data_IF_606904662828
#
_entry.id   IF_606904662828
#
_cell.length_a   1.000
_cell.length_b   1.000
_cell.length_c   1.000
_cell.angle_alpha   90.00
_cell.angle_beta   90.00
_cell.angle_gamma   90.00
#
_symmetry.space_group_name_H-M   'P 1'
#
loop_
_entity.id
_entity.type
_entity.pdbx_description
1 polymer ?
#
# COMPACT_ATOMS: atom_id res chain seq x y z
N UNK A 1 -24.38 19.79 3.25
CA UNK A 1 -24.81 19.95 1.77
C UNK A 1 -23.17 18.89 1.43
N UNK A 2 -23.84 17.97 -0.06
CA UNK A 2 -22.75 17.17 -0.25
C UNK A 2 -21.38 18.11 -1.27
N UNK A 3 -20.64 18.20 -1.05
CA UNK A 3 -19.25 18.55 -1.34
C UNK A 3 -19.21 18.19 -2.85
N UNK A 4 -18.62 18.99 -3.87
CA UNK A 4 -18.63 18.61 -5.46
C UNK A 4 -17.44 18.12 -5.36
N UNK A 5 -17.24 16.54 -5.94
CA UNK A 5 -15.98 16.00 -6.11
C UNK A 5 -14.95 16.62 -7.36
N UNK A 6 -13.54 17.16 -7.59
CA UNK A 6 -13.58 17.34 -8.30
C UNK A 6 -12.53 16.64 -9.17
N UNK A 7 -11.72 15.70 -8.48
CA UNK A 7 -11.09 14.53 -8.77
C UNK A 7 -10.36 13.67 -7.14
N UNK A 8 -9.77 12.81 -8.01
CA UNK A 8 -8.87 11.61 -6.85
C UNK A 8 -7.64 11.95 -7.10
N UNK A 9 -7.02 11.83 -6.33
CA UNK A 9 -5.41 11.21 -6.21
C UNK A 9 -5.35 10.02 -5.49
N UNK A 10 -4.57 9.44 -6.36
CA UNK A 10 -3.86 8.04 -5.74
C UNK A 10 -2.24 7.86 -6.07
N UNK A 11 -1.91 7.79 -4.51
CA UNK A 11 -0.60 7.51 -4.48
C UNK A 11 -0.08 6.63 -3.42
N UNK A 12 1.16 6.07 -3.59
CA UNK A 12 1.60 5.08 -2.70
C UNK A 12 2.96 6.01 -1.49
N UNK A 13 2.91 6.66 -0.72
CA UNK A 13 3.98 7.15 0.14
C UNK A 13 4.05 5.74 1.23
N UNK A 14 5.84 6.12 1.79
CA UNK A 14 6.27 5.78 2.94
C UNK A 14 5.03 6.47 4.55
N UNK A 15 4.69 4.87 5.05
CA UNK A 15 4.48 5.43 6.45
C UNK A 15 5.08 6.61 7.41
N UNK A 16 4.71 7.96 7.84
CA UNK A 16 5.34 8.66 8.47
C UNK A 16 6.26 9.17 8.01
N UNK A 17 6.11 9.47 6.98
CA UNK A 17 7.55 10.21 5.68
C UNK A 17 6.82 10.98 4.53
N UNK A 18 5.65 11.57 4.83
CA UNK A 18 5.02 12.25 4.01
C UNK A 18 5.74 13.55 3.86
N UNK A 19 6.47 13.70 2.28
CA UNK A 19 7.00 15.20 2.45
C UNK A 19 6.28 16.37 1.13
N UNK A 20 6.63 17.37 1.18
CA UNK A 20 5.95 18.15 -0.20
C UNK A 20 7.08 17.77 -0.97
N UNK A 21 7.76 17.36 -1.14
CA UNK A 21 8.48 16.65 -2.43
C UNK A 21 8.22 15.47 -3.47
N UNK A 22 8.49 15.55 -4.13
CA UNK A 22 7.53 14.73 -5.49
C UNK A 22 7.66 12.92 -4.82
N UNK A 23 6.13 12.28 -5.19
CA UNK A 23 5.59 12.33 -5.88
C UNK A 23 4.06 13.49 -5.42
N UNK A 24 4.68 13.16 -3.63
CA UNK A 24 3.29 14.48 -3.22
C UNK A 24 3.12 15.98 -3.64
N UNK A 25 3.97 16.56 -3.43
CA UNK A 25 3.77 17.47 -3.87
C UNK A 25 3.48 18.22 -5.15
N UNK A 26 3.79 17.92 -6.04
CA UNK A 26 3.03 17.50 -7.76
C UNK A 26 2.03 17.64 -7.65
N UNK A 27 1.17 16.21 -7.31
CA UNK A 27 0.23 15.28 -7.09
C UNK A 27 -0.99 16.47 -6.79
N UNK A 28 -0.78 17.09 -5.63
CA UNK A 28 -1.83 17.59 -4.47
C UNK A 28 -1.69 19.14 -4.96
N UNK A 29 -0.79 19.53 -5.44
CA UNK A 29 -0.55 21.11 -6.28
C UNK A 29 -1.42 20.97 -7.73
N UNK A 30 -1.11 20.13 -8.50
CA UNK A 30 -2.25 20.30 -9.59
C UNK A 30 -3.83 20.47 -8.95
N UNK A 31 -4.17 20.00 -7.90
CA UNK A 31 -5.50 20.19 -7.70
C UNK A 31 -5.80 21.45 -6.49
N UNK A 32 -4.82 22.10 -6.28
CA UNK A 32 -4.72 23.22 -5.41
C UNK A 32 -4.99 22.84 -3.90
N UNK A 33 -4.47 21.62 -2.95
CA UNK A 33 -5.19 21.20 -2.09
C UNK A 33 -3.22 21.36 -1.56
N UNK A 34 -4.27 21.76 -0.41
CA UNK A 34 -3.05 22.28 0.61
C UNK A 34 -1.74 21.12 1.36
N UNK A 35 -0.93 20.67 0.67
CA UNK A 35 0.23 20.08 0.92
C UNK A 35 0.76 19.52 2.33
N UNK A 36 0.58 20.59 2.98
CA UNK A 36 1.28 20.61 4.85
C UNK A 36 0.32 19.90 5.49
N UNK A 37 -1.04 20.79 5.29
CA UNK A 37 -1.98 19.51 5.94
C UNK A 37 -2.24 18.64 6.06
N UNK A 38 -2.07 17.99 4.29
CA UNK A 38 -1.72 16.72 4.39
C UNK A 38 -0.77 15.80 4.58
N UNK A 39 0.18 15.95 4.54
CA UNK A 39 1.35 15.51 4.68
C UNK A 39 1.69 15.30 6.37
N UNK A 40 1.11 16.60 6.88
CA UNK A 40 0.81 16.38 8.53
C UNK A 40 -0.11 15.16 9.20
N UNK A 41 -1.36 15.75 8.91
CA UNK A 41 -2.59 14.81 8.68
C UNK A 41 -2.18 12.95 8.61
N UNK A 42 -1.59 12.62 7.23
CA UNK A 42 -0.84 11.41 6.86
C UNK A 42 0.20 10.94 7.78
N UNK A 43 0.96 11.52 7.92
CA UNK A 43 2.10 11.48 9.23
C UNK A 43 1.65 10.85 10.46
N UNK A 44 0.56 11.45 10.89
CA UNK A 44 0.00 11.12 11.95
C UNK A 44 -1.05 9.78 11.81
N UNK A 45 -1.30 9.80 11.16
CA UNK A 45 -2.15 8.67 11.00
C UNK A 45 -1.44 7.18 11.08
N UNK A 46 -0.43 7.04 9.90
CA UNK A 46 0.04 6.06 9.96
C UNK A 46 1.62 5.77 10.80
N UNK A 47 1.97 6.91 11.67
CA UNK A 47 2.82 6.90 12.53
C UNK A 47 3.56 5.43 13.53
N UNK A 48 2.18 4.64 13.38
CA UNK A 48 2.54 3.31 13.68
C UNK A 48 2.66 2.30 12.59
N UNK A 49 2.76 2.92 11.51
CA UNK A 49 3.10 2.28 10.30
C UNK A 49 4.84 2.04 9.63
N UNK A 50 5.11 2.59 10.27
CA UNK A 50 6.56 3.40 9.89
C UNK A 50 7.55 2.12 9.21
N UNK A 51 7.74 1.90 8.28
CA UNK A 51 8.77 1.01 7.69
C UNK A 51 7.65 0.17 6.41
N UNK A 52 6.39 0.71 6.33
CA UNK A 52 5.87 0.12 5.15
C UNK A 52 5.23 1.26 4.12
N UNK A 53 4.72 1.38 2.96
CA UNK A 53 4.41 2.32 2.31
C UNK A 53 2.90 1.63 2.02
N UNK A 54 2.32 2.78 2.46
CA UNK A 54 0.94 3.05 2.57
C UNK A 54 0.21 3.34 1.42
N UNK A 55 -0.45 2.65 0.46
CA UNK A 55 -1.63 3.22 -0.08
C UNK A 55 -2.54 4.74 0.27
N UNK A 56 -2.78 5.38 -0.21
CA UNK A 56 -3.53 6.80 0.01
C UNK A 56 -4.38 7.17 -1.45
N UNK A 57 -6.10 7.74 -1.36
CA UNK A 57 -6.58 7.96 -1.92
C UNK A 57 -7.39 9.00 -1.24
N UNK A 58 -7.13 10.41 -2.10
CA UNK A 58 -7.24 11.48 -1.49
C UNK A 58 -8.31 11.88 -2.76
N UNK A 59 -9.39 12.34 -1.54
CA UNK A 59 -11.18 12.82 -2.80
C UNK A 59 -10.44 14.39 -2.37
N UNK A 60 -10.25 15.18 -3.92
CA UNK A 60 -10.67 16.32 -3.46
C UNK A 60 -12.05 16.92 -3.70
N UNK A 61 -12.15 17.87 -3.37
CA UNK A 61 -13.61 18.69 -3.32
C UNK A 61 -13.48 20.43 -4.14
N UNK A 62 -14.39 20.58 -4.70
CA UNK A 62 -14.49 22.16 -5.72
C UNK A 62 -14.22 23.52 -4.75
N UNK A 63 -14.26 23.57 -3.08
CA UNK A 63 -13.71 24.27 -2.46
C UNK A 63 -11.88 24.33 -1.92
N UNK A 64 -11.59 23.15 -2.49
CA UNK A 64 -10.10 22.62 -2.87
C UNK A 64 -9.79 22.06 -1.35
N UNK A 65 -10.98 21.48 -0.68
CA UNK A 65 -11.00 20.47 0.76
C UNK A 65 -10.69 19.18 0.30
N UNK A 66 -10.19 18.57 0.69
CA UNK A 66 -10.41 17.59 0.77
C UNK A 66 -10.22 16.36 1.95
N UNK A 67 -10.60 15.06 1.48
CA UNK A 67 -10.68 13.99 2.42
C UNK A 67 -9.52 12.80 2.02
N UNK A 68 -9.11 11.97 2.47
CA UNK A 68 -8.59 10.66 2.66
C UNK A 68 -8.71 9.38 3.11
N UNK A 69 -8.36 8.23 2.60
CA UNK A 69 -8.42 6.76 3.03
C UNK A 69 -6.72 6.24 2.72
N UNK A 70 -6.71 5.77 3.94
CA UNK A 70 -5.44 4.85 3.63
C UNK A 70 -5.75 3.60 3.74
N UNK A 71 -5.15 2.74 2.68
CA UNK A 71 -5.37 1.28 2.65
C UNK A 71 -4.28 0.40 2.96
N UNK A 72 -4.53 -1.09 3.11
CA UNK A 72 -3.50 -1.88 3.57
C UNK A 72 -2.37 -1.50 2.85
N UNK A 73 -0.84 -1.98 3.10
CA UNK A 73 0.11 -2.12 2.24
C UNK A 73 0.13 -2.88 1.57
N UNK A 74 0.44 -2.64 -0.07
CA UNK A 74 0.19 -3.47 -1.11
C UNK A 74 0.84 -4.98 -0.69
N UNK A 75 0.39 -6.29 -1.63
CA UNK A 75 0.86 -7.26 -0.73
C UNK A 75 2.17 -7.95 -1.53
N UNK A 76 3.06 -6.83 -2.23
CA UNK A 76 4.51 -7.21 -2.44
C UNK A 76 5.27 -6.45 -1.13
N UNK A 77 5.28 -5.18 -0.44
CA UNK A 77 5.48 -5.03 0.29
C UNK A 77 5.50 -5.80 1.68
N UNK A 78 4.45 -6.28 1.88
CA UNK A 78 4.34 -7.46 3.37
C UNK A 78 4.98 -8.76 2.89
N UNK A 79 4.97 -9.22 1.38
CA UNK A 79 6.02 -10.03 1.06
C UNK A 79 7.12 -9.98 1.97
N UNK A 80 7.67 -9.14 1.02
CA UNK A 80 9.43 -8.72 1.53
C UNK A 80 9.62 -8.50 2.55
N UNK A 81 8.79 -7.90 3.54
CA UNK A 81 8.97 -7.64 5.01
C UNK A 81 9.03 -8.86 5.77
N UNK A 82 8.11 -9.82 5.47
CA UNK A 82 7.97 -11.27 6.26
C UNK A 82 9.26 -12.28 5.90
N UNK A 83 9.57 -12.07 4.29
CA UNK A 83 10.96 -12.25 4.11
C UNK A 83 12.46 -11.67 3.92
N UNK A 84 12.23 -10.84 4.73
CA UNK A 84 13.30 -9.45 5.18
C UNK A 84 13.86 -9.28 4.16
N UNK A 85 13.57 -9.21 2.45
CA UNK A 85 14.04 -8.83 1.31
C UNK A 85 13.67 -7.23 1.19
N UNK A 86 15.01 -6.51 0.52
CA UNK A 86 15.00 -5.39 -0.09
C UNK A 86 13.99 -5.12 -0.90
N UNK A 87 14.40 -5.95 -2.44
CA UNK A 87 14.22 -6.12 -3.78
C UNK A 87 13.68 -7.77 -3.96
N UNK A 88 12.72 -7.38 -5.15
CA UNK A 88 11.84 -9.28 -5.47
C UNK A 88 12.95 -9.43 -6.38
N UNK A 89 12.79 -11.25 -7.02
CA UNK A 89 13.40 -11.16 -8.51
C UNK A 89 12.93 -10.21 -9.54
N UNK A 90 14.57 -10.30 -10.28
CA UNK A 90 13.86 -9.78 -11.94
C UNK A 90 13.38 -10.82 -12.91
N UNK A 91 13.84 -12.15 -12.25
CA UNK A 91 13.67 -12.97 -13.55
C UNK A 91 12.88 -14.46 -12.19
N UNK A 92 11.46 -13.76 -11.75
CA UNK A 92 11.19 -14.82 -10.72
C UNK A 92 10.76 -15.91 -11.15
N UNK A 93 10.54 -16.63 -12.35
CA UNK A 93 10.51 -17.87 -12.56
C UNK A 93 11.80 -18.72 -12.91
N UNK A 94 12.62 -17.71 -13.07
CA UNK A 94 14.39 -18.22 -13.27
C UNK A 94 14.87 -18.27 -11.59
N UNK A 95 15.10 -17.08 -11.34
CA UNK A 95 15.43 -17.06 -9.83
C UNK A 95 14.48 -16.83 -8.80
N UNK A 96 14.77 -17.62 -7.74
CA UNK A 96 14.13 -17.25 -6.61
C UNK A 96 15.41 -16.63 -5.38
N UNK A 97 14.68 -15.93 -4.72
CA UNK A 97 15.47 -14.96 -3.88
C UNK A 97 14.99 -15.11 -2.20
N UNK A 98 13.85 -16.17 -2.08
CA UNK A 98 13.75 -15.98 -1.13
C UNK A 98 12.58 -17.39 -0.67
N UNK A 99 11.88 -17.66 0.54
CA UNK A 99 10.74 -18.81 0.85
C UNK A 99 9.85 -18.05 1.95
N UNK A 100 8.81 -18.39 1.35
CA UNK A 100 7.66 -17.67 2.42
C UNK A 100 6.80 -19.26 2.92
N UNK A 101 6.66 -19.16 3.97
CA UNK A 101 5.90 -20.44 5.03
C UNK A 101 4.24 -20.23 4.42
N UNK A 102 3.51 -21.20 4.15
CA UNK A 102 1.81 -21.23 4.30
C UNK A 102 1.61 -20.52 5.50
N UNK A 103 1.79 -20.62 6.57
CA UNK A 103 1.22 -19.71 7.88
C UNK A 103 2.19 -18.08 7.55
N UNK A 104 2.74 -17.57 7.23
CA UNK A 104 3.31 -16.33 6.98
C UNK A 104 2.19 -15.29 5.88
N UNK A 105 2.14 -16.58 4.68
CA UNK A 105 0.99 -16.41 3.61
C UNK A 105 -0.27 -15.75 4.22
N UNK A 106 -0.64 -16.56 5.06
CA UNK A 106 -2.02 -16.80 6.21
C UNK A 106 -1.93 -15.22 6.99
N UNK A 107 -1.28 -14.84 7.19
CA UNK A 107 -0.86 -13.55 8.12
C UNK A 107 -0.98 -12.86 7.27
N UNK A 108 -0.33 -12.38 6.15
CA UNK A 108 -0.45 -11.61 5.15
C UNK A 108 -1.80 -11.71 4.52
N UNK A 109 -2.59 -12.32 4.25
CA UNK A 109 -3.91 -12.21 4.12
C UNK A 109 -5.11 -11.60 4.87
N UNK A 110 -4.82 -12.40 6.03
CA UNK A 110 -5.29 -11.96 7.49
C UNK A 110 -5.51 -10.38 7.41
N UNK A 111 -4.45 -9.98 6.82
CA UNK A 111 -4.11 -8.44 7.07
C UNK A 111 -4.52 -7.46 6.13
N UNK A 112 -4.48 -8.08 5.22
CA UNK A 112 -4.75 -7.34 3.73
C UNK A 112 -6.53 -7.67 3.91
N UNK A 113 -7.26 -8.50 4.21
CA UNK A 113 -8.97 -9.43 3.72
C UNK A 113 -9.84 -8.01 3.90
N UNK A 114 -9.53 -6.78 4.58
CA UNK A 114 -10.61 -5.69 4.20
C UNK A 114 -10.33 -4.82 3.02
N UNK A 115 -9.45 -5.20 2.58
CA UNK A 115 -8.94 -4.83 0.96
C UNK A 115 -9.32 -5.46 -0.23
N UNK A 116 -9.30 -7.03 -0.21
CA UNK A 116 -9.45 -8.20 -1.06
C UNK A 116 -10.61 -8.63 -1.48
N UNK A 117 -11.28 -8.94 -2.62
CA UNK A 117 -12.23 -9.32 -3.05
C UNK A 117 -12.23 -10.86 -3.09
N UNK A 118 -12.01 -11.17 -2.06
CA UNK A 118 -11.84 -12.80 -1.84
C UNK A 118 -12.90 -13.47 -0.92
N UNK A 119 -13.41 -14.46 -0.97
CA UNK A 119 -14.93 -15.27 -0.40
C UNK A 119 -14.64 -15.56 0.61
N UNK A 120 -13.07 -16.07 1.40
CA UNK A 120 -12.65 -16.73 1.99
C UNK A 120 -11.05 -16.52 2.44
N UNK A 121 -10.17 -16.74 3.97
CA UNK A 121 -8.95 -16.91 3.46
C UNK A 121 -7.61 -17.51 3.36
N UNK A 122 -8.67 -18.91 2.72
CA UNK A 122 -8.05 -19.47 1.51
C UNK A 122 -7.91 -18.79 0.25
N UNK A 123 -9.02 -18.57 -0.41
CA UNK A 123 -8.95 -18.08 -1.46
C UNK A 123 -8.08 -16.51 -1.63
N UNK A 124 -7.87 -15.96 -0.39
CA UNK A 124 -6.72 -14.66 0.06
C UNK A 124 -5.68 -15.34 0.11
N UNK A 125 -5.27 -15.96 0.90
CA UNK A 125 -4.24 -16.87 0.96
C UNK A 125 -3.58 -17.33 -0.91
N UNK A 126 -4.39 -17.91 -1.77
CA UNK A 126 -4.21 -18.18 -3.01
C UNK A 126 -3.69 -16.87 -3.92
N UNK A 127 -4.17 -15.31 -3.35
CA UNK A 127 -3.77 -14.46 -4.24
C UNK A 127 -2.99 -14.05 -3.59
N UNK A 128 -2.22 -14.26 -2.19
CA UNK A 128 -0.91 -13.73 -2.06
C UNK A 128 0.15 -14.59 -1.96
N UNK A 129 -0.18 -16.11 -2.31
CA UNK A 129 0.75 -17.08 -3.19
C UNK A 129 1.18 -16.85 -4.42
N UNK A 130 0.20 -16.31 -5.05
CA UNK A 130 0.24 -15.69 -6.71
C UNK A 130 1.43 -14.62 -6.47
N UNK A 131 1.06 -13.88 -6.12
CA UNK A 131 1.65 -12.75 -5.82
C UNK A 131 3.40 -12.81 -5.42
N UNK A 132 3.69 -13.62 -4.22
CA UNK A 132 4.89 -14.37 -4.05
C UNK A 132 5.89 -14.41 -5.12
N UNK A 133 4.94 -16.03 -5.73
CA UNK A 133 5.81 -16.45 -6.64
C UNK A 133 6.01 -15.33 -8.29
N UNK A 134 5.12 -14.24 -8.16
CA UNK A 134 5.70 -13.31 -8.98
C UNK A 134 6.96 -12.42 -8.70
N UNK A 135 7.17 -12.67 -7.61
CA UNK A 135 7.94 -11.65 -6.75
C UNK A 135 9.52 -12.39 -7.08
N UNK A 136 9.44 -14.10 -7.36
CA UNK A 136 9.98 -14.67 -7.10
C UNK A 136 10.53 -15.34 -5.53
N UNK A 137 9.78 -15.41 -4.98
CA UNK A 137 9.42 -16.23 -3.84
C UNK A 137 8.95 -17.12 -3.66
N UNK A 138 9.00 -18.50 -3.26
CA UNK A 138 8.89 -19.74 -2.58
C UNK A 138 7.89 -19.84 -1.68
N UNK A 139 6.62 -20.82 -2.24
CA UNK A 139 5.76 -20.56 -1.33
C UNK A 139 5.94 -22.45 -0.91
N UNK A 140 6.54 -22.42 0.87
CA UNK A 140 6.34 -23.93 1.09
C UNK A 140 5.84 -23.95 2.25
N UNK A 141 5.54 -24.95 2.76
CA UNK A 141 4.31 -25.56 3.93
C UNK A 141 5.41 -25.27 5.41
#
# INVERSE_FOLDING_TARGET
>A
MAQKVTGYIKLQIPAGKATPAPPVGPALGQHGVNIMAFTKEFNERTKNDVGLIIPVVITVYADRSFTFITKTPPAPVLIKKACGLDKASGAPNKTKVAKITGEQVRKIAEQKMPDLNAASIEAAMSMIAGTARSMGVEVVD
#
